data_IF_787706091662
#
_entry.id   IF_787706091662
#
_cell.length_a   1.000
_cell.length_b   1.000
_cell.length_c   1.000
_cell.angle_alpha   90.00
_cell.angle_beta   90.00
_cell.angle_gamma   90.00
#
_symmetry.space_group_name_H-M   'P 1'
#
loop_
_entity.id
_entity.type
_entity.pdbx_description
1 polymer ?
#
# COMPACT_ATOMS: atom_id res chain seq x y z
N UNK A 1 -7.79 0.63 -33.43
CA UNK A 1 -8.03 1.36 -31.92
C UNK A 1 -8.83 0.54 -31.45
N UNK A 2 -7.77 -0.09 -29.95
CA UNK A 2 -8.33 -0.84 -29.38
C UNK A 2 -7.60 -1.00 -27.98
N UNK A 3 -6.10 -0.05 -27.57
CA UNK A 3 -5.59 -0.22 -26.52
C UNK A 3 -5.95 1.14 -25.55
N UNK A 4 -6.38 2.38 -26.08
CA UNK A 4 -6.36 3.44 -25.05
C UNK A 4 -7.28 3.11 -24.20
N UNK A 5 -8.54 2.65 -23.62
CA UNK A 5 -9.16 2.24 -22.73
C UNK A 5 -8.97 1.64 -21.68
N UNK A 6 -7.57 0.41 -21.66
CA UNK A 6 -7.32 0.04 -20.69
C UNK A 6 -6.12 0.88 -20.39
N UNK A 7 -5.48 1.53 -21.19
CA UNK A 7 -4.25 2.25 -20.72
C UNK A 7 -5.14 3.39 -19.31
N UNK A 8 -6.16 4.00 -19.98
CA UNK A 8 -6.51 5.31 -18.81
C UNK A 8 -6.95 4.73 -17.48
N UNK A 9 -7.39 3.49 -17.66
CA UNK A 9 -8.01 3.09 -16.09
C UNK A 9 -6.49 2.63 -15.24
N UNK A 10 -5.25 1.85 -15.68
CA UNK A 10 -4.39 1.63 -15.34
C UNK A 10 -3.64 2.69 -15.42
N UNK A 11 -3.51 3.98 -15.95
CA UNK A 11 -3.00 5.31 -15.39
C UNK A 11 -3.67 5.97 -14.17
N UNK A 12 -4.52 5.88 -14.28
CA UNK A 12 -6.21 6.31 -13.00
C UNK A 12 -5.01 6.27 -12.27
N UNK A 13 -5.21 4.37 -11.17
CA UNK A 13 -4.95 4.23 -10.07
C UNK A 13 -2.85 4.30 -10.38
N UNK A 14 -2.58 3.64 -11.31
CA UNK A 14 -1.55 3.86 -11.39
C UNK A 14 -0.55 4.69 -11.42
N UNK A 15 -1.26 5.90 -12.10
CA UNK A 15 -0.11 7.42 -11.93
C UNK A 15 -0.36 7.62 -10.58
N UNK A 16 -1.31 7.77 -9.41
CA UNK A 16 -1.52 8.40 -8.62
C UNK A 16 -0.27 7.41 -7.28
N UNK A 17 -0.58 6.12 -8.07
CA UNK A 17 0.66 5.61 -6.80
C UNK A 17 2.30 5.55 -7.48
N UNK A 18 2.55 5.74 -9.09
CA UNK A 18 3.91 5.79 -9.16
C UNK A 18 4.49 7.18 -9.69
N UNK A 19 3.53 8.03 -9.57
CA UNK A 19 3.73 9.76 -9.38
C UNK A 19 3.93 10.50 -8.25
N UNK A 20 3.60 9.60 -7.14
CA UNK A 20 4.34 9.80 -5.71
C UNK A 20 5.08 9.26 -5.46
N UNK A 21 6.04 8.50 -6.40
CA UNK A 21 7.79 8.38 -6.59
C UNK A 21 8.48 8.84 -7.46
N UNK A 22 8.22 9.29 -8.14
CA UNK A 22 8.91 10.08 -9.50
C UNK A 22 8.78 11.45 -10.02
N UNK A 23 8.07 12.16 -9.36
CA UNK A 23 8.00 13.73 -9.34
C UNK A 23 8.41 14.38 -8.12
N UNK A 24 9.38 14.02 -7.67
CA UNK A 24 10.35 14.85 -6.86
C UNK A 24 10.86 16.01 -7.31
N UNK A 25 10.54 16.48 -8.86
CA UNK A 25 11.32 18.00 -9.34
C UNK A 25 10.65 18.97 -9.44
N UNK A 26 9.93 19.75 -8.85
CA UNK A 26 9.33 21.16 -8.85
C UNK A 26 9.98 21.30 -10.64
N UNK A 27 8.99 22.81 -11.27
CA UNK A 27 9.12 23.39 -12.12
C UNK A 27 9.98 24.39 -12.04
N UNK A 28 10.76 24.87 -12.61
CA UNK A 28 12.22 25.50 -13.02
C UNK A 28 11.73 27.37 -12.11
N UNK A 29 12.35 27.29 -10.81
CA UNK A 29 11.80 28.51 -10.03
C UNK A 29 12.25 29.81 -11.09
N UNK A 30 10.57 30.47 -11.18
CA UNK A 30 10.98 31.98 -11.55
C UNK A 30 10.28 32.14 -12.95
N UNK A 31 9.70 30.73 -13.21
CA UNK A 31 8.68 30.49 -14.63
C UNK A 31 7.42 31.15 -14.50
N UNK A 32 7.23 31.75 -15.78
CA UNK A 32 5.63 32.38 -15.84
C UNK A 32 4.58 31.30 -15.60
N UNK A 33 4.96 30.00 -16.15
CA UNK A 33 3.91 28.55 -15.64
C UNK A 33 3.70 28.63 -13.78
N UNK A 34 5.33 29.12 -12.53
CA UNK A 34 4.98 28.90 -11.74
C UNK A 34 4.21 29.80 -10.77
N UNK A 35 4.28 30.62 -12.12
CA UNK A 35 2.82 32.31 -11.15
C UNK A 35 1.59 32.17 -11.43
N UNK A 36 1.48 31.54 -12.60
CA UNK A 36 0.19 31.40 -12.81
C UNK A 36 -0.55 30.18 -11.75
N UNK A 37 0.39 28.99 -12.15
CA UNK A 37 0.50 28.30 -10.90
C UNK A 37 0.01 28.81 -9.61
N UNK A 38 0.81 29.59 -8.50
CA UNK A 38 0.63 30.06 -7.30
C UNK A 38 -0.36 31.08 -7.15
N UNK A 39 -0.41 31.64 -7.98
CA UNK A 39 -2.11 32.99 -8.20
C UNK A 39 -3.22 32.16 -8.47
N UNK A 40 -3.48 31.13 -8.78
CA UNK A 40 -4.68 30.08 -9.43
C UNK A 40 -4.88 29.46 -7.96
N UNK A 41 -3.49 28.76 -7.49
CA UNK A 41 -3.65 28.38 -5.95
C UNK A 41 -3.69 28.78 -4.59
N UNK A 42 -3.77 29.79 -4.82
CA UNK A 42 -3.54 30.76 -4.01
C UNK A 42 -5.10 31.16 -3.61
N UNK A 43 -5.71 32.01 -4.85
CA UNK A 43 -7.15 32.13 -5.10
C UNK A 43 -8.01 31.08 -4.68
N UNK A 44 -7.24 29.70 -5.18
CA UNK A 44 -8.74 28.51 -4.66
C UNK A 44 -8.07 27.89 -3.28
N UNK A 45 -6.88 28.63 -2.63
CA UNK A 45 -7.17 28.19 -1.00
C UNK A 45 -7.65 29.36 -0.16
N UNK A 46 -7.67 30.52 -0.81
CA UNK A 46 -8.28 31.69 -0.13
C UNK A 46 -10.00 31.30 -0.04
N UNK A 47 -10.17 30.80 -1.29
CA UNK A 47 -11.96 30.92 -1.93
C UNK A 47 -12.40 29.16 -1.14
N UNK A 48 -11.13 28.53 -0.82
CA UNK A 48 -11.58 26.78 -0.03
C UNK A 48 -11.59 27.10 1.62
N UNK A 49 -11.30 27.92 2.25
CA UNK A 49 -11.22 28.54 3.58
C UNK A 49 -12.16 29.54 3.72
N UNK A 50 -13.01 30.20 3.19
CA UNK A 50 -13.96 30.95 3.54
C UNK A 50 -15.53 29.76 3.07
N UNK A 51 -15.32 28.69 2.49
CA UNK A 51 -16.39 28.19 2.59
C UNK A 51 -16.60 26.42 3.11
N UNK A 52 -15.47 26.51 3.86
CA UNK A 52 -15.04 25.59 5.34
C UNK A 52 -16.23 25.53 6.24
N UNK A 53 -16.58 26.86 6.36
CA UNK A 53 -17.87 26.81 7.00
C UNK A 53 -18.66 26.76 6.92
N UNK A 54 -19.57 26.48 5.86
CA UNK A 54 -20.86 26.17 5.68
C UNK A 54 -21.13 24.98 4.73
N UNK A 55 -21.50 24.05 6.11
CA UNK A 55 -21.92 22.41 5.70
C UNK A 55 -22.86 22.42 4.93
N UNK A 56 -22.78 20.62 4.76
CA UNK A 56 -23.46 19.34 4.83
C UNK A 56 -24.86 19.44 3.58
N UNK A 57 -24.74 17.89 3.55
CA UNK A 57 -26.12 17.52 3.24
C UNK A 57 -25.70 16.02 2.70
N UNK A 58 -26.78 14.84 2.68
CA UNK A 58 -26.61 13.56 2.19
C UNK A 58 -27.69 13.56 1.21
N UNK A 59 -27.83 12.46 0.42
CA UNK A 59 -28.60 10.97 -0.10
C UNK A 59 -28.30 10.68 -1.08
N UNK A 60 -28.65 9.16 -0.81
CA UNK A 60 -28.05 8.00 -2.11
C UNK A 60 -29.17 7.52 -3.05
N UNK A 61 -28.56 7.38 -4.16
CA UNK A 61 -29.56 6.33 -5.77
C UNK A 61 -28.52 6.39 -6.28
N UNK A 62 -28.76 5.04 -7.19
CA UNK A 62 -28.19 4.18 -7.70
C UNK A 62 -27.73 4.96 -9.37
N UNK A 63 -26.78 6.26 -9.09
CA UNK A 63 -26.97 7.22 -10.61
C UNK A 63 -26.01 6.07 -11.39
N UNK A 64 -26.03 6.83 -13.51
CA UNK A 64 -25.80 6.00 -13.97
C UNK A 64 -24.34 6.52 -14.01
N UNK A 65 -23.35 6.08 -14.99
CA UNK A 65 -21.82 6.23 -14.63
C UNK A 65 -22.13 8.13 -15.46
N UNK A 66 -23.22 8.55 -16.16
CA UNK A 66 -23.10 9.58 -17.10
C UNK A 66 -23.82 10.92 -16.10
N UNK A 67 -24.54 10.32 -14.72
CA UNK A 67 -25.20 11.45 -13.82
C UNK A 67 -24.10 11.32 -12.78
N UNK A 68 -23.13 10.71 -12.13
CA UNK A 68 -21.74 10.34 -11.52
C UNK A 68 -20.44 11.24 -11.97
N UNK A 69 -20.55 11.04 -13.57
CA UNK A 69 -19.18 12.28 -14.08
C UNK A 69 -20.02 13.64 -13.93
N UNK A 70 -21.31 14.03 -13.93
CA UNK A 70 -22.06 15.28 -14.08
C UNK A 70 -21.87 15.73 -12.80
N UNK A 71 -22.18 14.66 -11.40
CA UNK A 71 -22.02 15.04 -10.28
C UNK A 71 -20.86 15.58 -9.63
N UNK A 72 -19.70 14.58 -10.19
CA UNK A 72 -18.41 14.87 -10.26
C UNK A 72 -17.48 16.53 -10.56
N UNK A 73 -18.27 17.00 -11.73
CA UNK A 73 -17.89 17.90 -12.65
C UNK A 73 -18.75 18.87 -11.85
N UNK A 74 -20.13 19.00 -11.57
CA UNK A 74 -20.61 20.02 -10.75
C UNK A 74 -19.58 19.94 -9.65
N UNK A 75 -19.34 19.12 -8.79
CA UNK A 75 -18.92 19.34 -7.70
C UNK A 75 -17.44 19.65 -7.52
N UNK A 76 -16.82 19.89 -8.76
CA UNK A 76 -15.44 20.77 -9.02
C UNK A 76 -16.22 21.97 -9.83
N UNK A 77 -17.29 22.21 -10.30
CA UNK A 77 -17.41 23.60 -10.77
C UNK A 77 -17.94 24.62 -9.45
N UNK A 78 -18.38 23.87 -8.54
CA UNK A 78 -18.77 24.15 -7.11
C UNK A 78 -17.74 24.05 -6.22
N UNK A 79 -16.39 24.49 -6.10
CA UNK A 79 -15.24 23.79 -5.38
C UNK A 79 -15.25 23.13 -4.18
N UNK A 80 -15.90 21.98 -4.71
CA UNK A 80 -16.43 20.98 -3.64
C UNK A 80 -15.25 19.94 -3.48
N UNK A 81 -14.70 19.54 -2.64
CA UNK A 81 -13.76 18.27 -3.03
C UNK A 81 -14.01 17.25 -3.86
N UNK A 82 -13.09 16.37 -4.51
CA UNK A 82 -13.39 15.73 -5.03
C UNK A 82 -12.48 14.16 -4.27
N UNK A 83 -12.74 13.38 -3.69
CA UNK A 83 -11.74 12.27 -3.02
C UNK A 83 -11.61 11.41 -4.13
N UNK A 84 -10.19 10.39 -4.15
CA UNK A 84 -10.24 9.09 -4.99
C UNK A 84 -10.91 8.11 -4.70
N UNK A 85 -11.30 8.01 -3.35
CA UNK A 85 -12.73 6.87 -3.29
C UNK A 85 -14.31 7.41 -4.02
N UNK A 86 -13.97 8.49 -4.31
CA UNK A 86 -15.34 9.18 -4.71
C UNK A 86 -15.22 8.42 -6.37
N UNK A 87 -13.75 9.28 -6.77
CA UNK A 87 -13.70 8.10 -8.47
C UNK A 87 -13.77 6.78 -8.85
N UNK A 88 -12.81 5.88 -7.66
CA UNK A 88 -13.22 4.88 -7.15
C UNK A 88 -14.40 3.98 -7.41
N UNK A 89 -15.69 5.24 -6.75
CA UNK A 89 -16.75 4.61 -6.64
C UNK A 89 -17.91 4.80 -8.08
N UNK A 90 -17.42 5.95 -8.71
CA UNK A 90 -17.93 5.96 -10.07
C UNK A 90 -17.19 5.36 -11.09
N UNK A 91 -16.05 4.27 -10.74
CA UNK A 91 -15.90 3.78 -11.85
C UNK A 91 -16.01 2.29 -11.64
N UNK A 92 -16.96 1.77 -10.15
CA UNK A 92 -17.58 0.47 -9.63
C UNK A 92 -18.12 -0.55 -10.51
N UNK A 93 -19.06 0.14 -11.36
CA UNK A 93 -20.31 -0.21 -12.01
C UNK A 93 -19.15 -0.88 -13.64
N UNK A 94 -18.32 -0.35 -13.78
CA UNK A 94 -17.47 -0.50 -15.12
C UNK A 94 -16.51 -1.83 -14.74
N UNK A 95 -15.93 -1.25 -13.50
CA UNK A 95 -14.84 -2.74 -13.11
C UNK A 95 -15.80 -4.09 -12.80
N UNK A 96 -16.65 -3.83 -12.04
CA UNK A 96 -17.73 -5.10 -12.35
C UNK A 96 -17.70 -5.67 -13.33
N UNK A 97 -17.85 -5.17 -14.34
CA UNK A 97 -18.79 -4.97 -15.74
C UNK A 97 -17.62 -6.15 -15.86
N UNK A 98 -16.14 -5.39 -16.02
CA UNK A 98 -15.17 -5.73 -16.64
C UNK A 98 -14.17 -7.27 -15.36
N UNK A 99 -14.81 -7.31 -14.50
CA UNK A 99 -13.60 -8.33 -13.61
C UNK A 99 -13.33 -9.49 -14.15
N UNK A 100 -14.20 -10.33 -15.10
CA UNK A 100 -14.07 -11.53 -15.42
C UNK A 100 -12.91 -11.06 -16.39
N UNK A 101 -12.51 -10.31 -16.77
CA UNK A 101 -11.11 -10.06 -17.51
C UNK A 101 -10.19 -9.29 -16.45
N UNK A 102 -10.12 -8.77 -16.05
CA UNK A 102 -9.20 -8.58 -14.97
C UNK A 102 -8.58 -9.62 -13.91
N UNK A 103 -9.55 -10.84 -13.68
CA UNK A 103 -9.51 -11.82 -13.36
C UNK A 103 -8.54 -12.49 -13.59
N UNK A 104 -8.97 -12.57 -14.93
CA UNK A 104 -7.87 -13.32 -16.77
C UNK A 104 -6.75 -12.96 -16.60
N UNK A 105 -6.29 -11.75 -16.91
CA UNK A 105 -5.30 -10.70 -16.39
C UNK A 105 -4.34 -10.59 -15.34
N UNK A 106 -4.56 -10.77 -14.15
CA UNK A 106 -4.11 -10.63 -12.84
C UNK A 106 -3.84 -12.58 -12.69
N UNK A 107 -4.95 -13.80 -12.96
CA UNK A 107 -4.55 -15.08 -12.86
C UNK A 107 -3.53 -15.25 -13.63
N UNK A 108 -3.41 -14.73 -14.84
CA UNK A 108 -2.07 -15.26 -16.19
C UNK A 108 -0.97 -14.50 -15.45
N UNK A 109 -0.89 -13.52 -15.03
CA UNK A 109 0.33 -12.41 -14.69
C UNK A 109 0.74 -13.67 -13.43
N UNK A 110 -0.05 -13.69 -11.92
CA UNK A 110 0.30 -14.88 -10.99
C UNK A 110 0.71 -15.79 -11.45
N UNK A 111 0.28 -16.62 -12.73
CA UNK A 111 0.78 -17.80 -12.89
C UNK A 111 2.07 -17.91 -13.47
N UNK A 112 2.56 -16.93 -13.82
CA UNK A 112 4.07 -16.94 -14.37
C UNK A 112 4.49 -16.77 -13.33
N UNK A 113 4.72 -15.98 -12.00
CA UNK A 113 5.02 -16.17 -10.54
C UNK A 113 5.13 -17.52 -10.34
N UNK A 114 3.52 -17.96 -10.33
CA UNK A 114 3.75 -19.38 -9.49
C UNK A 114 4.38 -20.45 -10.08
N UNK A 115 4.81 -20.07 -11.60
CA UNK A 115 5.66 -21.07 -12.52
C UNK A 115 7.34 -20.55 -11.77
N UNK A 116 7.84 -19.81 -11.87
CA UNK A 116 8.98 -18.99 -11.38
C UNK A 116 9.45 -20.20 -9.90
N UNK A 117 8.29 -19.63 -8.76
CA UNK A 117 8.27 -20.41 -7.59
C UNK A 117 8.41 -21.66 -7.30
N UNK A 118 7.56 -22.13 -8.23
CA UNK A 118 7.80 -23.58 -8.64
C UNK A 118 8.77 -24.13 -8.95
N UNK A 119 9.51 -23.88 -9.78
CA UNK A 119 10.77 -23.88 -10.09
C UNK A 119 11.92 -24.28 -9.66
N UNK A 120 11.95 -22.73 -8.38
CA UNK A 120 12.58 -22.78 -8.04
C UNK A 120 12.66 -23.64 -6.47
N UNK A 121 11.98 -23.65 -5.84
CA UNK A 121 10.96 -24.56 -4.83
C UNK A 121 11.87 -26.27 -5.25
N UNK A 122 11.54 -26.59 -6.71
CA UNK A 122 11.83 -27.59 -7.29
C UNK A 122 13.32 -27.92 -7.40
N UNK A 123 13.89 -27.11 -7.26
CA UNK A 123 14.97 -27.14 -7.69
C UNK A 123 15.77 -27.26 -6.17
N UNK A 124 15.43 -26.40 -5.16
CA UNK A 124 16.68 -26.24 -3.67
C UNK A 124 15.83 -27.54 -2.95
N UNK A 125 14.81 -27.80 -3.07
CA UNK A 125 14.48 -29.28 -2.42
C UNK A 125 14.64 -30.51 -3.49
N UNK A 126 15.02 -30.47 -4.60
CA UNK A 126 15.36 -31.81 -5.52
C UNK A 126 13.41 -32.67 -5.36
N UNK A 127 12.79 -31.92 -5.74
CA UNK A 127 11.41 -32.44 -5.70
C UNK A 127 11.55 -33.36 -6.82
N UNK A 128 10.59 -34.55 -6.85
CA UNK A 128 10.45 -35.47 -8.31
C UNK A 128 8.92 -34.79 -8.79
N UNK A 129 8.84 -35.45 -10.28
CA UNK A 129 7.64 -35.39 -11.11
C UNK A 129 6.53 -35.25 -10.70
N UNK A 130 6.35 -35.92 -9.72
CA UNK A 130 4.61 -36.04 -9.33
C UNK A 130 4.72 -35.00 -8.17
N UNK A 131 5.75 -34.45 -7.16
CA UNK A 131 5.72 -33.73 -6.55
C UNK A 131 5.79 -31.97 -7.19
N UNK A 132 6.73 -32.02 -7.97
CA UNK A 132 6.21 -31.04 -9.08
C UNK A 132 5.24 -30.40 -9.51
N UNK A 133 4.23 -31.49 -10.01
CA UNK A 133 3.45 -30.91 -10.10
C UNK A 133 2.07 -31.10 -9.51
N UNK A 134 2.23 -32.01 -8.40
CA UNK A 134 1.42 -31.31 -7.48
C UNK A 134 1.93 -29.84 -6.46
N UNK A 135 3.23 -29.50 -6.72
CA UNK A 135 3.39 -27.99 -6.45
C UNK A 135 2.89 -27.25 -6.95
N UNK A 136 2.90 -27.13 -8.52
CA UNK A 136 2.70 -26.03 -9.75
C UNK A 136 1.19 -26.48 -10.03
N UNK A 137 0.28 -27.21 -9.64
CA UNK A 137 -1.02 -27.34 -9.42
C UNK A 137 -1.44 -26.40 -8.00
N UNK A 138 -0.77 -26.36 -6.67
CA UNK A 138 -1.33 -25.81 -5.43
C UNK A 138 -0.65 -24.56 -6.05
N UNK A 139 0.18 -23.99 -6.55
CA UNK A 139 0.35 -22.53 -6.98
C UNK A 139 -0.58 -21.91 -7.76
N UNK A 140 -0.84 -22.35 -8.92
CA UNK A 140 -1.93 -22.72 -9.66
C UNK A 140 -3.31 -21.94 -9.25
N UNK A 141 -3.67 -22.65 -8.26
CA UNK A 141 -4.93 -22.43 -7.21
C UNK A 141 -4.41 -21.18 -6.61
N UNK A 142 -3.47 -21.28 -5.73
CA UNK A 142 -3.68 -20.04 -4.95
C UNK A 142 -3.72 -18.79 -5.71
N UNK A 143 -2.71 -18.55 -7.47
CA UNK A 143 -2.77 -17.44 -8.15
C UNK A 143 -4.09 -17.17 -8.07
N UNK A 144 -5.05 -18.21 -8.58
CA UNK A 144 -6.72 -18.16 -9.06
C UNK A 144 -7.29 -18.02 -7.95
N UNK A 145 -7.06 -18.19 -6.78
CA UNK A 145 -8.12 -17.93 -5.43
C UNK A 145 -7.61 -15.98 -5.28
N UNK A 146 -6.23 -15.73 -5.50
CA UNK A 146 -5.17 -14.41 -5.16
C UNK A 146 -6.18 -13.62 -6.02
N UNK A 147 -6.62 -13.80 -7.30
CA UNK A 147 -6.98 -13.13 -8.50
C UNK A 147 -8.14 -12.70 -8.09
N UNK A 148 -9.22 -14.03 -7.77
CA UNK A 148 -10.70 -13.58 -7.26
C UNK A 148 -10.63 -12.59 -5.84
N UNK A 149 -10.04 -13.06 -5.23
CA UNK A 149 -9.67 -12.06 -3.55
C UNK A 149 -9.66 -10.79 -4.25
N UNK A 150 -9.00 -10.32 -4.78
CA UNK A 150 -8.99 -8.89 -5.18
C UNK A 150 -9.68 -8.23 -6.24
N UNK A 151 -10.39 -9.05 -7.05
CA UNK A 151 -11.73 -8.45 -8.22
C UNK A 151 -12.39 -8.76 -7.18
N UNK A 152 -12.34 -9.09 -6.14
CA UNK A 152 -14.20 -9.30 -5.46
C UNK A 152 -14.03 -8.51 -4.01
N UNK A 153 -12.60 -7.93 -3.86
CA UNK A 153 -12.69 -6.58 -3.21
C UNK A 153 -12.78 -5.24 -3.99
N UNK A 154 -11.79 -4.90 -5.40
CA UNK A 154 -12.23 -4.37 -5.93
C UNK A 154 -13.99 -4.19 -6.65
N UNK A 155 -14.24 -5.24 -6.69
CA UNK A 155 -16.18 -5.45 -6.74
C UNK A 155 -16.95 -5.13 -5.50
N UNK A 156 -16.38 -5.04 -4.88
CA UNK A 156 -17.13 -4.44 -3.07
C UNK A 156 -17.81 -2.99 -3.07
N UNK A 157 -18.72 -3.29 -2.86
CA UNK A 157 -19.59 -1.38 -2.32
C UNK A 157 -19.00 -1.24 -0.83
N UNK A 158 -18.17 -0.27 -1.05
CA UNK A 158 -17.91 0.27 0.29
C UNK A 158 -16.01 -0.09 -0.09
N UNK A 159 -15.73 -0.40 -0.89
CA UNK A 159 -13.86 -0.75 -1.01
C UNK A 159 -13.35 0.69 -0.98
N UNK A 160 -12.47 1.45 -0.23
CA UNK A 160 -11.73 2.50 -0.25
C UNK A 160 -10.21 2.07 -0.92
N UNK A 161 -9.82 3.09 -1.64
CA UNK A 161 -8.63 3.36 -2.45
C UNK A 161 -7.27 2.73 -1.63
N UNK A 162 -7.53 2.94 0.04
CA UNK A 162 -6.53 2.31 0.74
C UNK A 162 -6.69 0.94 1.00
N UNK A 163 -8.02 0.09 0.85
CA UNK A 163 -8.22 -1.31 1.14
C UNK A 163 -7.41 -1.67 -0.02
N UNK A 164 -7.30 -0.86 -0.97
CA UNK A 164 -6.47 -1.61 -2.40
C UNK A 164 -5.33 -1.60 -2.27
N UNK A 165 -5.11 -0.33 -1.97
CA UNK A 165 -3.41 -0.43 -1.46
C UNK A 165 -3.23 -1.30 -0.63
N UNK A 166 -3.47 -1.59 0.45
CA UNK A 166 -3.18 -2.85 1.50
C UNK A 166 -3.20 -3.81 0.91
N UNK A 167 -4.42 -4.50 0.16
CA UNK A 167 -4.45 -5.80 -0.91
C UNK A 167 -3.10 -5.94 -1.65
N UNK A 168 -2.54 -4.95 -2.16
CA UNK A 168 -1.52 -4.97 -3.35
C UNK A 168 -0.18 -5.20 -2.80
N UNK A 169 -0.06 -4.50 -1.52
CA UNK A 169 1.27 -5.12 -1.01
C UNK A 169 1.23 -6.60 -0.24
N UNK A 170 0.27 -6.91 0.61
CA UNK A 170 -0.41 -8.15 1.07
C UNK A 170 -0.17 -9.41 0.04
N UNK A 171 -0.09 -9.10 -1.11
CA UNK A 171 -0.52 -10.56 -1.89
C UNK A 171 0.94 -11.33 -1.92
N UNK A 172 1.45 -13.21 -1.36
CA UNK A 172 2.29 -13.83 -1.34
C UNK A 172 1.51 -15.08 -1.65
N UNK A 173 1.63 -15.70 -2.83
CA UNK A 173 1.23 -16.94 -3.56
C UNK A 173 2.20 -18.30 -2.31
N UNK A 174 3.27 -17.77 -1.91
CA UNK A 174 3.64 -18.94 -0.84
C UNK A 174 3.24 -18.81 0.45
N UNK A 175 1.78 -18.09 0.81
CA UNK A 175 1.08 -18.44 2.21
C UNK A 175 0.37 -19.75 2.39
N UNK A 176 0.67 -20.42 3.64
CA UNK A 176 0.98 -21.69 2.95
C UNK A 176 1.46 -23.07 2.82
N UNK A 177 2.63 -22.46 2.10
CA UNK A 177 3.20 -23.07 1.11
C UNK A 177 4.44 -24.65 2.17
N UNK A 178 4.19 -24.05 3.74
CA UNK A 178 5.02 -24.63 4.64
C UNK A 178 3.85 -26.05 4.81
N UNK A 179 2.30 -25.58 4.88
CA UNK A 179 1.75 -27.04 5.19
C UNK A 179 1.60 -27.73 4.06
N UNK A 180 1.79 -27.25 2.99
CA UNK A 180 1.90 -28.30 1.46
C UNK A 180 3.22 -28.78 1.75
N UNK A 181 4.22 -28.33 1.98
CA UNK A 181 5.50 -28.95 2.49
C UNK A 181 5.31 -30.08 2.87
N UNK A 182 4.84 -29.99 4.00
CA UNK A 182 4.71 -30.48 5.38
C UNK A 182 4.10 -32.03 4.47
N UNK A 183 3.18 -31.80 3.79
CA UNK A 183 2.75 -33.91 3.22
C UNK A 183 3.26 -34.54 1.88
N UNK A 184 4.55 -33.34 1.49
CA UNK A 184 5.28 -33.09 0.68
C UNK A 184 6.54 -33.71 0.17
N UNK A 185 7.33 -33.30 1.70
CA UNK A 185 8.73 -33.23 1.80
C UNK A 185 8.68 -34.79 3.01
N UNK A 186 10.34 -35.54 2.24
CA UNK A 186 10.81 -36.58 3.43
C UNK A 186 10.89 -35.44 4.97
N UNK A 187 11.35 -35.80 6.66
CA UNK A 187 11.54 -35.27 7.52
C UNK A 187 12.51 -34.55 7.45
N UNK A 188 13.76 -34.89 7.15
CA UNK A 188 14.99 -34.11 6.45
C UNK A 188 15.29 -33.06 5.67
N UNK A 189 14.29 -33.44 4.52
CA UNK A 189 13.99 -32.03 3.56
C UNK A 189 12.62 -30.57 4.17
N UNK A 190 11.92 -31.06 5.27
CA UNK A 190 10.75 -30.78 5.96
C UNK A 190 11.54 -29.69 6.59
N UNK A 191 12.72 -30.33 7.44
CA UNK A 191 13.16 -29.52 8.50
C UNK A 191 14.77 -28.74 7.61
N UNK A 192 15.12 -28.84 6.81
CA UNK A 192 15.82 -27.93 5.70
C UNK A 192 14.91 -27.22 5.30
N UNK A 193 13.92 -27.24 4.93
CA UNK A 193 12.47 -26.31 4.24
C UNK A 193 12.09 -25.35 5.48
N UNK A 194 12.07 -25.59 6.63
CA UNK A 194 11.72 -24.34 7.33
C UNK A 194 12.46 -24.07 8.07
N UNK A 195 13.72 -24.32 8.31
CA UNK A 195 15.48 -23.58 8.65
C UNK A 195 15.20 -22.56 7.43
N UNK A 196 15.72 -22.48 6.44
CA UNK A 196 15.33 -21.79 5.11
C UNK A 196 14.28 -21.00 5.08
N UNK A 197 12.63 -21.08 5.46
CA UNK A 197 11.70 -20.48 5.46
C UNK A 197 11.97 -19.17 6.58
N UNK A 198 12.44 -20.05 7.48
CA UNK A 198 13.28 -18.75 8.79
C UNK A 198 13.99 -17.81 8.41
N UNK A 199 14.98 -18.82 7.64
CA UNK A 199 16.18 -17.08 7.26
C UNK A 199 15.50 -16.28 7.09
N UNK A 200 15.08 -17.05 5.72
CA UNK A 200 14.31 -15.74 4.48
C UNK A 200 13.54 -14.65 5.39
N UNK A 201 12.49 -15.39 6.45
CA UNK A 201 11.80 -14.68 7.28
C UNK A 201 12.35 -13.92 8.04
N UNK A 202 13.33 -13.57 8.67
CA UNK A 202 14.12 -12.53 9.53
C UNK A 202 15.02 -12.14 7.96
N UNK A 203 15.32 -12.38 7.23
CA UNK A 203 16.30 -11.07 6.00
C UNK A 203 15.12 -10.02 6.26
N UNK A 204 13.40 -10.65 5.36
CA UNK A 204 12.60 -9.80 5.93
C UNK A 204 12.29 -8.89 6.51
N UNK A 205 12.02 -9.16 7.90
CA UNK A 205 11.57 -8.43 9.12
C UNK A 205 12.74 -7.74 8.80
N UNK A 206 13.97 -7.74 9.01
CA UNK A 206 15.36 -6.80 9.23
C UNK A 206 14.97 -5.90 8.38
N UNK A 207 15.00 -6.24 6.96
CA UNK A 207 15.27 -5.21 5.74
C UNK A 207 13.77 -4.51 5.78
N UNK A 208 12.77 -4.56 6.14
CA UNK A 208 11.73 -3.87 6.63
C UNK A 208 11.88 -3.12 7.79
N UNK A 209 12.03 -3.91 9.04
CA UNK A 209 12.39 -2.43 10.00
C UNK A 209 13.79 -1.82 9.86
N UNK A 210 14.84 -2.13 9.26
CA UNK A 210 16.01 -1.78 8.77
C UNK A 210 15.19 -0.04 7.77
N UNK A 211 14.58 -0.57 6.78
CA UNK A 211 14.30 0.46 6.11
C UNK A 211 13.36 1.71 6.97
N UNK A 212 12.35 0.99 7.66
CA UNK A 212 11.49 1.95 8.48
C UNK A 212 12.27 3.00 9.29
N UNK A 213 13.48 2.53 10.00
CA UNK A 213 14.46 2.99 11.35
C UNK A 213 15.21 3.83 10.07
N UNK A 214 15.35 3.67 9.67
CA UNK A 214 16.51 4.68 8.08
C UNK A 214 15.71 5.79 7.65
N UNK A 215 14.24 5.51 6.98
CA UNK A 215 13.21 6.56 7.36
C UNK A 215 13.16 7.71 8.51
N UNK A 216 12.92 6.74 9.25
CA UNK A 216 12.36 7.79 10.76
C UNK A 216 13.34 8.55 11.07
N UNK A 217 14.69 7.95 10.72
CA UNK A 217 16.02 8.08 11.30
C UNK A 217 16.35 9.47 10.64
N UNK A 218 16.04 9.89 9.37
CA UNK A 218 16.17 11.00 8.50
C UNK A 218 15.44 12.04 8.78
N UNK A 219 14.04 12.03 8.82
CA UNK A 219 13.49 12.50 9.64
C UNK A 219 13.86 13.33 10.76
N UNK A 220 13.88 12.61 12.10
CA UNK A 220 14.15 13.35 13.13
C UNK A 220 15.62 12.97 14.06
N UNK A 221 16.53 12.64 13.32
CA UNK A 221 18.05 12.36 13.75
C UNK A 221 18.32 11.39 14.82
N UNK A 222 17.72 10.08 14.93
CA UNK A 222 17.57 8.92 15.63
C UNK A 222 19.01 8.84 16.48
N UNK A 223 19.17 8.78 17.32
CA UNK A 223 20.43 8.20 18.36
C UNK A 223 20.61 6.51 18.35
N UNK A 224 21.40 6.18 18.68
CA UNK A 224 21.99 4.59 18.44
C UNK A 224 20.68 3.58 19.09
N UNK A 225 20.61 4.47 20.73
CA UNK A 225 19.80 3.32 20.89
C UNK A 225 18.03 3.43 20.87
N UNK A 226 17.75 4.91 20.52
CA UNK A 226 16.34 4.99 19.88
C UNK A 226 15.81 4.35 18.45
N UNK A 227 17.43 3.75 18.02
CA UNK A 227 17.35 3.33 16.48
C UNK A 227 17.11 1.95 17.15
N UNK A 228 17.66 1.16 18.29
CA UNK A 228 17.70 -0.29 18.42
C UNK A 228 16.10 -0.45 19.00
N UNK A 229 15.54 0.79 19.58
CA UNK A 229 14.09 0.65 20.57
C UNK A 229 12.76 0.84 18.78
N UNK A 230 13.08 1.50 18.10
CA UNK A 230 12.52 1.19 17.06
C UNK A 230 12.52 0.49 16.23
N UNK A 231 13.62 -0.23 15.60
CA UNK A 231 13.66 -1.56 15.00
C UNK A 231 13.07 -2.64 15.61
N UNK A 232 12.89 -2.87 17.01
CA UNK A 232 12.91 -3.91 17.56
C UNK A 232 10.83 -3.43 17.54
N UNK A 233 10.04 -2.44 17.64
CA UNK A 233 8.77 -2.17 17.19
C UNK A 233 8.68 -2.42 15.57
N UNK A 234 9.56 -1.64 14.96
CA UNK A 234 8.81 -2.15 13.52
C UNK A 234 9.45 -3.67 13.28
N UNK A 235 10.09 -4.09 13.50
CA UNK A 235 10.32 -5.81 13.43
C UNK A 235 9.46 -6.68 13.82
N UNK A 236 8.56 -6.24 15.06
CA UNK A 236 7.18 -6.88 15.95
C UNK A 236 6.13 -6.51 15.15
N UNK A 237 5.85 -5.34 14.18
CA UNK A 237 4.88 -4.81 13.49
C UNK A 237 4.79 -5.13 11.91
N UNK A 238 6.32 -6.24 11.87
CA UNK A 238 6.04 -6.65 10.24
C UNK A 238 5.17 -8.15 10.26
N UNK A 239 4.47 -8.23 9.41
CA UNK A 239 3.54 -9.27 9.16
C UNK A 239 4.24 -10.45 9.15
N UNK A 240 5.97 -10.95 8.82
CA UNK A 240 6.58 -12.28 8.47
C UNK A 240 7.11 -12.66 10.55
N UNK A 241 7.15 -11.51 11.39
CA UNK A 241 7.46 -11.98 12.72
C UNK A 241 7.26 -13.05 13.15
N UNK A 242 8.21 -13.56 13.91
CA UNK A 242 8.04 -14.81 14.24
C UNK A 242 8.48 -14.49 15.67
N UNK A 243 8.03 -14.78 16.64
CA UNK A 243 8.78 -14.64 18.29
C UNK A 243 9.68 -15.65 18.89
N UNK A 244 10.34 -16.43 17.79
CA UNK A 244 11.26 -17.32 17.74
C UNK A 244 12.27 -16.71 17.15
N UNK A 245 12.25 -15.71 16.23
CA UNK A 245 13.64 -15.05 16.17
C UNK A 245 14.17 -14.32 16.81
N UNK A 246 15.72 -14.05 15.97
CA UNK A 246 16.53 -13.09 17.33
C UNK A 246 17.17 -12.72 16.05
N UNK A 247 17.29 -11.10 16.45
CA UNK A 247 17.92 -10.20 15.94
C UNK A 247 19.05 -9.87 16.37
N UNK A 248 20.10 -9.61 15.88
CA UNK A 248 21.21 -8.99 17.02
C UNK A 248 21.07 -7.18 17.82
N UNK A 249 21.45 -7.27 18.40
CA UNK A 249 20.97 -5.46 19.35
C UNK A 249 20.08 -5.68 20.07
N UNK A 250 19.17 -6.27 19.78
CA UNK A 250 17.69 -6.53 20.62
C UNK A 250 17.71 -7.27 21.72
N UNK A 251 17.85 -6.77 22.96
CA UNK A 251 17.93 -7.31 24.78
C UNK A 251 16.62 -7.84 24.42
N UNK A 252 16.22 -8.80 25.76
CA UNK A 252 15.40 -9.68 26.06
C UNK A 252 14.10 -8.74 26.63
N UNK A 253 14.26 -7.16 26.80
CA UNK A 253 13.53 -6.16 27.71
C UNK A 253 12.91 -5.34 26.59
N UNK A 254 12.03 -5.80 25.11
CA UNK A 254 11.53 -5.29 24.47
C UNK A 254 10.07 -5.45 24.54
N UNK A 255 9.51 -4.38 24.73
CA UNK A 255 7.76 -4.28 25.22
C UNK A 255 6.87 -4.31 24.11
N UNK A 256 6.50 -5.07 23.90
CA UNK A 256 5.35 -5.50 22.68
C UNK A 256 4.46 -4.37 22.90
N UNK A 257 3.84 -3.94 21.67
CA UNK A 257 2.53 -2.96 21.67
C UNK A 257 2.15 -3.33 23.06
N UNK A 258 1.77 -2.20 24.46
CA UNK A 258 0.69 -2.27 25.15
C UNK A 258 -0.49 -2.79 24.44
N UNK A 259 -1.53 -4.00 24.73
CA UNK A 259 -2.97 -4.30 23.83
C UNK A 259 -3.52 -3.02 23.90
N UNK A 260 -3.90 -2.10 22.95
CA UNK A 260 -4.48 -0.99 22.35
C UNK A 260 -3.59 0.46 22.53
N UNK A 261 -2.07 0.52 21.80
CA UNK A 261 -1.16 1.49 21.52
C UNK A 261 -1.03 1.33 20.46
N UNK A 262 -1.57 2.50 19.65
CA UNK A 262 -1.18 3.01 17.77
C UNK A 262 0.28 2.26 17.67
N UNK A 263 0.66 2.42 16.22
CA UNK A 263 2.10 2.34 16.28
C UNK A 263 2.65 3.90 16.09
N UNK A 264 2.05 4.85 15.87
CA UNK A 264 2.60 6.23 16.04
C UNK A 264 2.76 6.25 17.73
N UNK A 265 1.81 5.97 18.54
CA UNK A 265 2.05 6.39 20.16
C UNK A 265 3.41 5.37 20.49
N UNK A 266 3.41 4.13 20.14
CA UNK A 266 4.53 3.78 20.10
C UNK A 266 6.21 4.74 20.09
N UNK A 267 6.36 4.99 18.59
CA UNK A 267 7.16 5.80 18.23
C UNK A 267 7.63 6.83 19.15
N UNK A 268 6.10 7.87 19.28
CA UNK A 268 6.40 8.37 19.97
C UNK A 268 6.65 8.57 21.41
N UNK A 269 6.79 7.34 21.96
CA UNK A 269 6.93 7.38 23.21
C UNK A 269 8.93 6.85 23.43
N UNK A 270 9.17 6.74 22.48
CA UNK A 270 10.64 6.83 22.03
C UNK A 270 11.73 8.19 21.94
N UNK A 271 10.99 8.65 21.13
CA UNK A 271 11.61 10.07 20.45
C UNK A 271 11.29 11.00 22.09
N UNK A 272 12.21 12.14 22.02
CA UNK A 272 12.40 13.15 22.78
C UNK A 272 11.28 14.65 21.92
N UNK A 273 11.23 15.07 22.91
CA UNK A 273 10.34 16.52 22.93
C UNK A 273 10.59 17.19 21.63
N UNK A 274 12.11 17.28 21.25
CA UNK A 274 12.69 17.96 19.86
C UNK A 274 12.11 17.40 18.87
N UNK A 275 12.24 15.97 18.97
CA UNK A 275 11.99 15.10 17.60
C UNK A 275 10.49 14.80 17.41
N UNK A 276 9.55 14.91 18.75
CA UNK A 276 8.08 14.74 18.28
C UNK A 276 7.70 16.16 17.61
N UNK A 277 8.15 17.18 18.09
CA UNK A 277 8.12 18.31 17.05
C UNK A 277 8.53 17.89 15.70
N UNK A 278 9.72 17.77 15.46
CA UNK A 278 10.17 17.82 13.91
C UNK A 278 9.71 16.73 13.14
N UNK A 279 8.83 15.41 14.27
CA UNK A 279 7.97 14.29 13.81
C UNK A 279 6.85 14.88 13.09
N UNK A 280 6.29 15.88 13.75
CA UNK A 280 4.95 16.36 13.62
C UNK A 280 5.37 16.87 11.46
N UNK A 281 5.93 17.95 12.04
CA UNK A 281 6.23 18.94 11.39
C UNK A 281 6.67 18.01 9.46
N UNK A 282 7.25 17.46 10.06
CA UNK A 282 7.71 16.87 8.58
C UNK A 282 6.73 16.12 8.28
N UNK A 283 5.56 15.24 9.26
CA UNK A 283 4.04 14.80 9.05
C UNK A 283 3.36 15.62 8.32
N UNK A 284 3.43 16.86 9.14
CA UNK A 284 2.49 17.76 8.39
C UNK A 284 2.74 18.51 6.94
N UNK A 285 4.31 18.29 6.71
CA UNK A 285 5.17 19.12 5.49
C UNK A 285 4.14 18.20 4.41
N UNK A 286 4.79 16.67 4.53
CA UNK A 286 4.30 15.83 3.86
C UNK A 286 3.12 15.66 2.94
N UNK A 287 1.89 15.94 4.00
CA UNK A 287 0.47 16.13 3.74
C UNK A 287 -0.06 17.04 3.18
N UNK A 288 0.64 18.38 3.25
CA UNK A 288 0.38 19.62 3.08
C UNK A 288 1.10 19.36 1.61
N UNK A 289 1.78 18.81 0.90
CA UNK A 289 2.75 18.54 -0.50
C UNK A 289 1.82 17.43 -1.03
N UNK A 290 1.16 16.42 -0.20
CA UNK A 290 0.32 15.57 -1.30
C UNK A 290 -1.26 16.26 -1.51
N UNK A 291 -1.23 17.24 -0.31
CA UNK A 291 -3.20 17.95 -0.51
C UNK A 291 -2.47 18.78 -1.61
N UNK A 292 -0.95 19.38 -2.15
CA UNK A 292 -1.04 20.52 -3.12
C UNK A 292 -0.91 19.42 -4.01
N UNK A 293 -0.76 18.44 -4.65
CA UNK A 293 -0.67 17.56 -5.91
C UNK A 293 -1.71 16.84 -6.22
N UNK A 294 -1.86 16.46 -5.11
CA UNK A 294 -3.41 15.66 -5.58
C UNK A 294 -4.87 17.03 -5.69
N UNK A 295 -4.36 18.20 -4.98
CA UNK A 295 -5.64 19.49 -5.44
C UNK A 295 -4.66 19.98 -6.62
N UNK A 296 -3.75 19.71 -7.52
CA UNK A 296 -3.48 20.06 -8.73
C UNK A 296 -4.03 18.76 -9.80
N UNK A 297 -4.79 18.26 -9.26
CA UNK A 297 -5.47 16.65 -10.26
C UNK A 297 -7.14 17.20 -9.91
N UNK A 298 -6.88 18.01 -9.25
CA UNK A 298 -8.59 18.30 -8.95
C UNK A 298 -9.33 17.58 -7.97
N UNK A 299 -8.67 16.77 -7.33
CA UNK A 299 -8.91 15.92 -5.96
C UNK A 299 -8.46 16.34 -4.69
N UNK A 300 -8.78 15.53 -3.98
CA UNK A 300 -8.54 15.58 -2.15
C UNK A 300 -7.68 14.07 -1.95
N UNK A 301 -7.63 14.51 -0.92
CA UNK A 301 -6.91 13.53 0.02
C UNK A 301 -7.91 12.72 0.73
N UNK A 302 -7.89 11.22 1.16
CA UNK A 302 -8.52 10.12 1.87
C UNK A 302 -8.63 11.38 3.22
N UNK A 303 -10.16 10.90 4.22
CA UNK A 303 -10.01 11.34 5.30
C UNK A 303 -8.65 10.58 6.46
N UNK A 304 -8.53 9.83 6.41
CA UNK A 304 -7.70 8.98 6.81
C UNK A 304 -5.91 8.47 6.51
N UNK A 305 -5.94 9.77 5.64
CA UNK A 305 -4.56 9.45 5.08
C UNK A 305 -3.24 9.99 5.97
N UNK A 306 -2.32 8.67 5.94
CA UNK A 306 -1.20 9.09 6.45
C UNK A 306 -0.05 8.85 5.74
N UNK A 307 0.66 9.90 5.49
CA UNK A 307 1.57 10.39 4.86
C UNK A 307 2.93 9.21 5.20
N UNK A 308 3.07 8.51 6.29
CA UNK A 308 4.02 7.75 6.73
C UNK A 308 4.26 5.96 7.04
N UNK A 309 2.99 6.18 6.60
CA UNK A 309 2.48 4.22 5.96
C UNK A 309 2.57 4.61 4.70
#
# INVERSE_FOLDING_TARGET
>A
MRHYIFLAAGLAIGAVGSMLFVQSMPPEEGSAEERVIKLEAELKKASNRAMALSGNTKSRRTESISDGTKAIAERIREGKPVTTNDVLRLMQPLIRDLSPLFERIRAKELQKESDTIAGEIARKYGLNESQQASLKKWLEQRAVDESKRYTDLLSSKGTTAEDLAKMMTDVRLEDGLEQFMATTLSPDKLAAFKANQMLEKVERVQAEADMKVQRLGTMVDLDENQRGQIFGLMARGSRDFDPAMRFEGLGTSITAFSSGSSKEEAILSILRPDQISKYHDEKAKRKADAEKYIGELGLSLPENFDPLE
#
